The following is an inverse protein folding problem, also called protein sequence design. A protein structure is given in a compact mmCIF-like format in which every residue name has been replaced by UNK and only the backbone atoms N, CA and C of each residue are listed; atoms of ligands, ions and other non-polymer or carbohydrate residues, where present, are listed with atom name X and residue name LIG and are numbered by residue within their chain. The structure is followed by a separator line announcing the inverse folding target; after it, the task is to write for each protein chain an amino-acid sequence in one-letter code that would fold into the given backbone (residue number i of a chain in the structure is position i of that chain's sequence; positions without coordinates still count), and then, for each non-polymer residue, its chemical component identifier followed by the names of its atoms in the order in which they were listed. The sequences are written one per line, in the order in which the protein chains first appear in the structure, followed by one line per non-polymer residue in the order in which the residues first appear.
data_IF_202007758080
#
_entry.id   IF_202007758080
#
_cell.length_a   1.000
_cell.length_b   1.000
_cell.length_c   1.000
_cell.angle_alpha   90.00
_cell.angle_beta   90.00
_cell.angle_gamma   90.00
#
_symmetry.space_group_name_H-M   'P 1'
#
loop_
_entity.id
_entity.type
_entity.pdbx_description
1 polymer ?
#
# COMPACT_ATOMS: atom_id res chain seq x y z
N UNK A 4 -6.51 -1.08 7.35
CA UNK A 4 -7.37 -1.89 6.50
C UNK A 4 -6.56 -2.83 5.61
N UNK A 5 -7.25 -3.57 4.75
CA UNK A 5 -6.61 -4.66 4.01
C UNK A 5 -6.69 -4.42 2.50
N UNK A 6 -7.05 -3.21 2.11
CA UNK A 6 -7.09 -2.85 0.70
C UNK A 6 -6.36 -1.55 0.43
N UNK A 7 -5.55 -1.58 -0.62
CA UNK A 7 -4.79 -0.40 -1.01
C UNK A 7 -5.28 0.12 -2.36
N UNK A 8 -6.09 1.17 -2.32
CA UNK A 8 -6.51 1.83 -3.54
C UNK A 8 -5.39 2.76 -3.98
N UNK A 9 -4.91 2.57 -5.19
CA UNK A 9 -3.72 3.26 -5.64
C UNK A 9 -4.03 4.40 -6.61
N UNK A 10 -2.98 5.07 -7.04
CA UNK A 10 -3.04 6.21 -7.96
C UNK A 10 -3.92 5.91 -9.18
N UNK A 11 -3.77 4.72 -9.73
CA UNK A 11 -4.48 4.35 -10.95
C UNK A 11 -5.92 3.99 -10.66
N UNK A 12 -6.31 4.01 -9.39
CA UNK A 12 -7.66 3.70 -9.02
C UNK A 12 -7.87 2.22 -8.79
N UNK A 13 -6.86 1.41 -9.08
CA UNK A 13 -6.95 -0.03 -8.90
C UNK A 13 -6.85 -0.38 -7.42
N UNK A 14 -7.74 -1.26 -6.98
CA UNK A 14 -7.76 -1.70 -5.60
C UNK A 14 -6.90 -2.95 -5.44
N UNK A 15 -5.83 -2.82 -4.67
CA UNK A 15 -4.95 -3.93 -4.41
C UNK A 15 -5.30 -4.60 -3.10
N UNK A 16 -5.53 -5.91 -3.16
CA UNK A 16 -5.81 -6.69 -1.97
C UNK A 16 -4.51 -6.90 -1.19
N UNK A 17 -4.43 -6.27 -0.04
CA UNK A 17 -3.23 -6.33 0.77
C UNK A 17 -3.46 -7.14 2.04
N UNK A 18 -2.37 -7.66 2.59
CA UNK A 18 -2.37 -8.16 3.97
C UNK A 18 -2.60 -6.98 4.90
N UNK A 19 -2.30 -5.81 4.35
CA UNK A 19 -2.61 -4.54 4.98
C UNK A 19 -1.47 -4.05 5.81
N UNK A 20 -1.69 -2.99 6.60
CA UNK A 20 -0.76 -2.74 7.70
C UNK A 20 0.64 -2.37 7.20
N UNK A 21 0.74 -1.34 6.34
CA UNK A 21 1.98 -1.02 5.64
C UNK A 21 2.93 -0.13 6.45
N UNK A 22 4.22 -0.31 6.20
CA UNK A 22 5.25 0.49 6.83
C UNK A 22 5.89 1.43 5.82
N UNK A 23 5.76 2.73 6.04
CA UNK A 23 6.32 3.72 5.14
C UNK A 23 7.68 4.18 5.62
N UNK A 24 8.65 4.17 4.72
CA UNK A 24 9.94 4.80 4.97
C UNK A 24 9.82 6.29 4.69
N UNK A 25 9.59 7.08 5.73
CA UNK A 25 9.26 8.48 5.57
C UNK A 25 10.49 9.32 5.27
N UNK A 26 11.63 8.67 5.15
CA UNK A 26 12.87 9.35 4.82
C UNK A 26 13.03 9.47 3.31
N UNK A 27 12.20 8.74 2.58
CA UNK A 27 12.23 8.78 1.12
C UNK A 27 10.81 8.80 0.54
N UNK A 28 9.90 8.08 1.19
CA UNK A 28 8.54 8.02 0.71
C UNK A 28 8.22 6.69 0.04
N UNK A 29 8.83 5.62 0.53
CA UNK A 29 8.55 4.30 0.00
C UNK A 29 7.65 3.54 0.98
N UNK A 30 6.60 2.92 0.44
CA UNK A 30 5.62 2.26 1.28
C UNK A 30 5.74 0.74 1.19
N UNK A 31 6.18 0.14 2.28
CA UNK A 31 6.32 -1.31 2.35
C UNK A 31 4.99 -1.96 2.73
N UNK A 32 4.33 -2.57 1.75
CA UNK A 32 3.06 -3.23 1.98
C UNK A 32 3.22 -4.74 1.86
N UNK A 33 2.16 -5.48 2.13
CA UNK A 33 2.18 -6.93 1.95
C UNK A 33 1.09 -7.32 0.96
N UNK A 34 1.50 -7.89 -0.17
CA UNK A 34 0.54 -8.39 -1.15
C UNK A 34 -0.12 -9.68 -0.69
N UNK A 35 -1.07 -10.15 -1.49
CA UNK A 35 -1.84 -11.35 -1.20
C UNK A 35 -0.94 -12.56 -0.99
N UNK A 36 0.19 -12.57 -1.70
CA UNK A 36 1.10 -13.71 -1.68
C UNK A 36 1.98 -13.67 -0.44
N UNK A 37 1.79 -12.65 0.39
CA UNK A 37 2.63 -12.49 1.56
C UNK A 37 3.95 -11.87 1.20
N UNK A 38 3.92 -10.96 0.23
CA UNK A 38 5.12 -10.32 -0.26
C UNK A 38 5.24 -8.90 0.29
N UNK A 39 6.37 -8.61 0.91
CA UNK A 39 6.65 -7.28 1.41
C UNK A 39 7.35 -6.46 0.35
N UNK A 40 6.60 -5.61 -0.34
CA UNK A 40 7.14 -4.81 -1.42
C UNK A 40 6.93 -3.34 -1.14
N UNK A 41 7.70 -2.49 -1.80
CA UNK A 41 7.63 -1.06 -1.56
C UNK A 41 7.10 -0.33 -2.79
N UNK A 42 6.04 0.46 -2.60
CA UNK A 42 5.52 1.28 -3.68
C UNK A 42 5.79 2.75 -3.39
N UNK A 43 5.36 3.61 -4.30
CA UNK A 43 5.57 5.05 -4.17
C UNK A 43 4.46 5.66 -3.32
N UNK A 44 4.83 6.56 -2.43
CA UNK A 44 3.85 7.27 -1.58
C UNK A 44 2.82 8.01 -2.43
N UNK A 45 3.24 8.53 -3.56
CA UNK A 45 2.33 9.26 -4.46
C UNK A 45 1.37 8.31 -5.15
N UNK A 46 1.73 7.04 -5.17
CA UNK A 46 0.89 6.02 -5.76
C UNK A 46 -0.12 5.50 -4.75
N UNK A 47 0.07 5.86 -3.49
CA UNK A 47 -0.88 5.51 -2.45
C UNK A 47 -2.02 6.51 -2.47
N UNK A 48 -3.22 6.03 -2.75
CA UNK A 48 -4.37 6.91 -2.87
C UNK A 48 -5.28 6.77 -1.65
N UNK A 49 -5.99 5.65 -1.56
CA UNK A 49 -6.96 5.46 -0.48
C UNK A 49 -6.68 4.19 0.31
N UNK A 50 -6.25 4.36 1.54
CA UNK A 50 -6.11 3.25 2.47
C UNK A 50 -7.26 3.31 3.49
N UNK A 51 -7.35 4.46 4.14
CA UNK A 51 -8.38 4.74 5.12
C UNK A 51 -8.15 6.17 5.60
N UNK A 52 -9.04 6.69 6.45
CA UNK A 52 -8.87 8.03 7.00
C UNK A 52 -7.66 8.06 7.94
N UNK A 53 -6.59 8.68 7.48
CA UNK A 53 -5.32 8.68 8.19
C UNK A 53 -5.20 9.92 9.08
#
# INVERSE_FOLDING_TARGET
MSSDYVMATKDGRMILTDGKPEIDDDTGLVSYHDQQGNAMQINRDDVSQIIERLEHHHHHH
#
